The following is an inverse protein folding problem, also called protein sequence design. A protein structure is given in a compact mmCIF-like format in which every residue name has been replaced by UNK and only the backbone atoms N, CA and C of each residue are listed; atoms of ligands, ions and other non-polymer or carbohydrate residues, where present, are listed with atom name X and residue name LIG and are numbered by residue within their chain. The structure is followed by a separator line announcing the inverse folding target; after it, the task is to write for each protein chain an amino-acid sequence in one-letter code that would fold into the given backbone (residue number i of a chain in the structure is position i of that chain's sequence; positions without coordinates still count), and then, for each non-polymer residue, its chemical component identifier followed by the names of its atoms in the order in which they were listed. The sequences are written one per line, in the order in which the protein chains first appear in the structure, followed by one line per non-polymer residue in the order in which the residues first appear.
data_IF_029526045634
#
_entry.id   IF_029526045634
#
_cell.length_a   1.000
_cell.length_b   1.000
_cell.length_c   1.000
_cell.angle_alpha   90.00
_cell.angle_beta   90.00
_cell.angle_gamma   90.00
#
_symmetry.space_group_name_H-M   'P 1'
#
loop_
_entity.id
_entity.type
_entity.pdbx_description
1 polymer ?
#
# COMPACT_ATOMS: atom_id res chain seq x y z
N UNK A 1 -40.22 -10.89 -7.33
CA UNK A 1 -39.61 -11.82 -8.20
C UNK A 1 -38.29 -12.25 -7.50
N UNK A 2 -37.09 -11.48 -7.61
CA UNK A 2 -35.47 -11.80 -6.48
C UNK A 2 -36.02 -12.31 -5.46
N UNK A 3 -36.79 -11.79 -4.92
CA UNK A 3 -37.11 -12.33 -3.52
C UNK A 3 -37.05 -14.04 -3.12
N UNK A 4 -38.43 -14.70 -4.42
CA UNK A 4 -38.52 -15.80 -3.50
C UNK A 4 -37.50 -16.86 -3.93
N UNK A 5 -36.96 -16.51 -5.29
CA UNK A 5 -35.47 -17.45 -6.06
C UNK A 5 -34.39 -17.26 -4.90
N UNK A 6 -34.43 -16.36 -4.69
CA UNK A 6 -33.36 -16.17 -3.64
C UNK A 6 -33.62 -16.56 -2.07
N UNK A 7 -34.75 -16.46 -1.76
CA UNK A 7 -34.87 -17.16 -0.03
C UNK A 7 -35.18 -18.34 -0.54
N UNK A 8 -35.33 -19.35 -1.00
CA UNK A 8 -35.31 -20.65 -1.78
C UNK A 8 -33.93 -21.32 -1.30
N UNK A 9 -33.24 -20.66 -2.17
CA UNK A 9 -31.72 -21.16 -2.21
C UNK A 9 -31.07 -21.18 -1.45
N UNK A 10 -30.88 -19.75 -0.82
CA UNK A 10 -30.10 -19.35 0.33
C UNK A 10 -30.65 -19.44 1.48
N UNK A 11 -31.93 -19.69 1.49
CA UNK A 11 -32.25 -20.26 3.01
C UNK A 11 -31.98 -22.02 2.91
N UNK A 12 -31.94 -22.79 2.23
CA UNK A 12 -31.22 -24.01 2.23
C UNK A 12 -29.80 -24.44 2.57
N UNK A 13 -29.00 -23.01 2.11
CA UNK A 13 -27.11 -22.78 2.18
C UNK A 13 -27.25 -22.43 3.67
N UNK A 14 -27.88 -21.33 3.87
CA UNK A 14 -27.82 -20.76 5.27
C UNK A 14 -28.66 -21.84 6.37
N UNK A 15 -29.47 -22.92 6.56
CA UNK A 15 -29.98 -23.60 7.51
C UNK A 15 -28.46 -24.59 7.30
N UNK A 16 -27.85 -24.99 6.15
CA UNK A 16 -27.02 -25.76 6.86
C UNK A 16 -25.79 -25.02 6.93
N UNK A 17 -25.04 -23.81 7.26
CA UNK A 17 -24.36 -23.25 7.56
C UNK A 17 -24.45 -22.48 8.99
N UNK A 18 -25.91 -22.57 9.63
CA UNK A 18 -26.66 -21.75 10.70
C UNK A 18 -26.71 -22.91 11.33
N UNK A 19 -27.14 -24.42 11.27
CA UNK A 19 -27.27 -25.22 11.97
C UNK A 19 -26.83 -25.76 13.39
N UNK A 20 -25.79 -25.45 13.37
CA UNK A 20 -24.85 -25.24 14.66
C UNK A 20 -25.43 -24.46 15.76
N UNK A 21 -25.33 -22.94 15.50
CA UNK A 21 -26.08 -21.41 15.93
C UNK A 21 -27.79 -21.81 16.39
N UNK A 22 -28.16 -22.82 15.38
CA UNK A 22 -29.90 -22.86 15.62
C UNK A 22 -29.94 -23.64 16.46
N UNK A 23 -29.23 -24.76 16.45
CA UNK A 23 -29.33 -25.74 17.61
C UNK A 23 -28.76 -25.17 19.31
N UNK A 24 -28.35 -24.43 18.94
CA UNK A 24 -27.26 -23.55 20.74
C UNK A 24 -28.46 -22.53 20.93
N UNK A 25 -29.37 -22.19 20.49
CA UNK A 25 -30.94 -21.49 20.49
C UNK A 25 -32.34 -22.79 20.89
N UNK A 26 -32.01 -23.14 20.33
CA UNK A 26 -33.29 -24.58 20.73
C UNK A 26 -32.91 -25.55 21.72
N UNK A 27 -31.69 -24.92 22.19
CA UNK A 27 -31.41 -25.80 23.23
C UNK A 27 -30.56 -27.28 23.62
N UNK A 28 -29.80 -28.08 24.53
CA UNK A 28 -29.14 -28.63 24.52
C UNK A 28 -29.87 -30.30 23.57
N UNK A 29 -30.94 -30.89 23.93
CA UNK A 29 -31.91 -31.80 23.75
C UNK A 29 -32.16 -31.91 21.82
N UNK A 30 -31.59 -31.25 21.08
CA UNK A 30 -31.77 -31.51 19.94
C UNK A 30 -30.25 -31.18 19.06
N UNK A 31 -30.09 -31.89 18.31
CA UNK A 31 -28.19 -32.03 17.53
C UNK A 31 -28.99 -30.76 16.20
N UNK A 32 -27.73 -30.35 15.73
CA UNK A 32 -27.77 -29.42 14.78
C UNK A 32 -28.45 -30.53 13.46
N UNK A 33 -28.36 -31.51 13.54
CA UNK A 33 -28.73 -32.26 12.17
C UNK A 33 -30.33 -32.25 12.36
N UNK A 34 -30.63 -32.73 13.45
CA UNK A 34 -32.47 -32.71 13.88
C UNK A 34 -33.14 -31.26 13.85
N UNK A 35 -32.22 -29.94 14.42
CA UNK A 35 -32.91 -28.88 13.90
C UNK A 35 -32.76 -28.10 12.66
N UNK A 36 -32.13 -28.71 12.07
CA UNK A 36 -31.85 -28.47 10.17
C UNK A 36 -32.95 -29.21 9.62
N UNK A 37 -33.55 -30.62 9.92
CA UNK A 37 -34.19 -31.20 9.60
C UNK A 37 -35.83 -31.01 10.06
N UNK A 38 -35.72 -30.50 11.36
CA UNK A 38 -36.90 -29.78 11.50
C UNK A 38 -37.63 -28.92 10.61
N UNK A 39 -36.29 -27.81 10.66
CA UNK A 39 -36.89 -26.43 9.41
C UNK A 39 -36.98 -26.38 8.27
N UNK A 40 -36.26 -27.64 7.60
CA UNK A 40 -36.39 -27.90 6.58
C UNK A 40 -37.77 -28.64 5.84
N UNK A 41 -38.39 -29.72 6.49
CA UNK A 41 -39.59 -30.27 6.67
C UNK A 41 -40.54 -29.15 7.42
N UNK A 42 -40.73 -28.72 8.30
CA UNK A 42 -42.06 -27.62 8.64
C UNK A 42 -42.28 -26.30 8.01
N UNK A 43 -40.86 -25.76 7.24
CA UNK A 43 -40.82 -24.86 6.76
C UNK A 43 -40.58 -24.32 5.11
N UNK A 44 -40.07 -25.24 5.00
CA UNK A 44 -39.37 -25.55 3.68
C UNK A 44 -41.01 -26.31 3.03
N UNK A 45 -40.76 -27.60 3.34
CA UNK A 45 -41.66 -28.33 2.75
C UNK A 45 -42.78 -28.48 3.36
N UNK A 46 -43.02 -28.11 4.53
CA UNK A 46 -44.45 -28.14 4.90
C UNK A 46 -45.67 -27.18 4.47
N UNK A 47 -46.76 -26.71 5.24
CA UNK A 47 -47.14 -26.37 4.75
C UNK A 47 -47.32 -24.55 4.55
N UNK A 48 -46.37 -23.56 5.49
CA UNK A 48 -45.82 -22.77 5.32
C UNK A 48 -45.23 -22.14 3.90
N UNK A 49 -44.06 -23.44 3.64
CA UNK A 49 -43.23 -23.35 2.40
C UNK A 49 -44.11 -23.61 1.51
N UNK A 50 -45.21 -24.61 0.87
CA UNK A 50 -45.67 -25.07 -0.07
C UNK A 50 -46.71 -23.56 -0.29
N UNK A 51 -47.26 -22.60 1.12
CA UNK A 51 -48.07 -21.67 0.93
C UNK A 51 -47.05 -19.97 0.13
N UNK A 52 -46.13 -19.88 0.29
CA UNK A 52 -44.89 -18.97 0.38
C UNK A 52 -44.32 -19.20 -1.07
N UNK A 53 -43.79 -20.28 -1.24
CA UNK A 53 -42.96 -20.90 -2.11
C UNK A 53 -43.86 -21.26 -3.70
N UNK A 54 -43.68 -20.67 -4.59
CA UNK A 54 -44.95 -20.89 -5.66
C UNK A 54 -44.16 -22.54 -6.57
N UNK A 55 -44.34 -23.02 -7.01
CA UNK A 55 -44.27 -24.45 -7.61
C UNK A 55 -43.60 -24.20 -8.55
N UNK A 56 -43.76 -23.02 -9.80
CA UNK A 56 -42.93 -22.87 -10.97
C UNK A 56 -42.79 -21.26 -10.80
N UNK A 57 -41.20 -20.98 -10.42
CA UNK A 57 -41.22 -19.68 -10.32
C UNK A 57 -40.59 -18.58 -11.78
N UNK A 58 -41.50 -17.84 -12.18
CA UNK A 58 -41.31 -17.10 -13.44
C UNK A 58 -40.41 -16.03 -13.26
N UNK A 59 -39.68 -16.28 -14.32
CA UNK A 59 -38.86 -15.79 -14.71
C UNK A 59 -37.25 -15.97 -13.76
N UNK A 60 -36.79 -17.09 -13.68
CA UNK A 60 -35.72 -17.56 -13.23
C UNK A 60 -34.58 -16.43 -13.72
N UNK A 61 -34.13 -15.87 -12.95
CA UNK A 61 -32.98 -15.01 -12.79
C UNK A 61 -31.93 -15.95 -12.53
N UNK A 62 -31.00 -15.90 -13.77
CA UNK A 62 -29.88 -16.90 -13.50
C UNK A 62 -28.75 -15.90 -13.19
N UNK A 63 -27.85 -16.36 -12.31
CA UNK A 63 -27.15 -15.73 -11.82
C UNK A 63 -25.84 -15.74 -12.69
N UNK A 64 -25.66 -14.83 -13.25
CA UNK A 64 -23.95 -14.39 -14.18
C UNK A 64 -23.09 -14.36 -13.93
N UNK A 65 -22.63 -14.54 -11.90
CA UNK A 65 -21.41 -13.94 -11.40
C UNK A 65 -21.14 -15.29 -11.27
N UNK A 66 -21.80 -16.78 -11.84
CA UNK A 66 -20.87 -18.13 -10.96
C UNK A 66 -21.04 -18.74 -12.42
N UNK A 67 -19.91 -19.82 -12.23
CA UNK A 67 -20.34 -20.95 -13.68
C UNK A 67 -21.54 -21.68 -13.40
N UNK A 68 -21.91 -22.32 -14.71
CA UNK A 68 -23.18 -22.86 -14.56
C UNK A 68 -23.43 -23.80 -13.39
N UNK A 69 -24.43 -24.37 -12.69
CA UNK A 69 -24.34 -25.41 -11.62
C UNK A 69 -23.46 -25.01 -10.10
N UNK A 70 -22.54 -24.14 -10.20
CA UNK A 70 -21.88 -23.70 -8.97
C UNK A 70 -23.05 -22.89 -7.46
N UNK A 71 -22.93 -22.86 -6.55
CA UNK A 71 -23.59 -22.33 -5.56
C UNK A 71 -24.11 -21.16 -5.64
N UNK A 72 -25.33 -20.83 -5.20
CA UNK A 72 -25.15 -19.54 -5.44
C UNK A 72 -24.18 -18.34 -4.30
N UNK A 73 -23.02 -17.79 -4.64
CA UNK A 73 -22.50 -17.47 -4.32
C UNK A 73 -21.05 -18.95 -3.59
N UNK A 74 -20.17 -18.36 -4.55
CA UNK A 74 -18.94 -19.61 -4.09
C UNK A 74 -18.18 -19.12 -3.05
N UNK A 75 -18.65 -17.47 -3.22
CA UNK A 75 -17.31 -16.59 -2.26
C UNK A 75 -18.07 -17.40 -0.56
N UNK A 76 -19.14 -17.81 -0.51
CA UNK A 76 -19.95 -18.24 1.11
C UNK A 76 -19.74 -19.46 1.10
N UNK A 77 -19.64 -20.30 0.18
CA UNK A 77 -19.21 -21.46 0.68
C UNK A 77 -17.87 -22.56 0.63
N UNK A 78 -16.62 -21.34 0.38
CA UNK A 78 -15.25 -20.85 0.57
C UNK A 78 -15.13 -20.48 2.44
N UNK A 79 -14.73 -21.51 3.64
CA UNK A 79 -14.25 -20.62 4.09
C UNK A 79 -12.74 -19.78 4.14
N UNK A 80 -12.74 -18.72 4.68
CA UNK A 80 -11.94 -17.46 4.43
C UNK A 80 -10.75 -18.24 5.41
N UNK A 81 -9.43 -17.82 5.15
CA UNK A 81 -8.34 -18.08 6.20
C UNK A 81 -8.53 -17.32 7.38
N UNK A 82 -8.48 -17.62 8.22
CA UNK A 82 -9.50 -16.48 9.94
C UNK A 82 -8.01 -15.35 9.67
N UNK A 83 -8.56 -14.52 9.81
CA UNK A 83 -7.46 -13.22 10.31
C UNK A 83 -7.10 -13.31 11.57
N UNK A 84 -6.03 -13.58 12.23
CA UNK A 84 -5.55 -13.17 13.60
C UNK A 84 -5.61 -11.34 13.74
N UNK A 85 -6.67 -11.00 14.26
CA UNK A 85 -7.49 -9.69 14.52
C UNK A 85 -8.22 -9.93 16.29
N UNK A 86 -7.85 -9.14 16.95
CA UNK A 86 -8.75 -8.70 17.97
C UNK A 86 -10.11 -8.32 17.75
N UNK A 87 -11.04 -8.17 18.75
CA UNK A 87 -12.15 -7.40 18.46
C UNK A 87 -12.16 -5.87 18.42
N UNK A 88 -11.15 -6.02 19.48
CA UNK A 88 -10.97 -4.24 18.78
C UNK A 88 -10.29 -3.55 17.97
N UNK A 89 -9.39 -4.41 17.44
CA UNK A 89 -8.57 -4.11 15.80
C UNK A 89 -10.07 -4.22 14.71
N UNK A 90 -10.78 -5.36 15.01
CA UNK A 90 -11.91 -5.54 14.24
C UNK A 90 -12.88 -4.13 14.00
N UNK A 91 -13.09 -3.58 15.20
CA UNK A 91 -13.56 -2.52 15.26
C UNK A 91 -13.49 -1.21 14.40
N UNK A 92 -12.23 -0.97 15.39
CA UNK A 92 -11.24 0.22 14.68
C UNK A 92 -10.88 0.07 13.11
N UNK A 93 -11.11 -0.84 12.31
CA UNK A 93 -11.07 -1.46 11.32
C UNK A 93 -12.61 -1.17 10.26
N UNK A 94 -13.20 -1.53 10.62
CA UNK A 94 -14.50 -1.61 11.05
C UNK A 94 -15.23 -3.40 10.11
N UNK A 95 -13.80 -3.74 9.99
CA UNK A 95 -14.13 -5.14 9.22
C UNK A 95 -15.12 -6.40 9.50
N UNK A 96 -14.75 -7.03 9.04
CA UNK A 96 -16.35 -7.77 9.18
C UNK A 96 -15.61 -10.00 8.99
N UNK A 97 -15.06 -9.97 9.68
CA UNK A 97 -14.33 -11.27 9.02
C UNK A 97 -14.45 -12.47 8.53
N UNK A 98 -16.24 -12.76 9.23
CA UNK A 98 -16.54 -13.53 8.31
C UNK A 98 -17.67 -13.16 6.96
N UNK A 99 -17.63 -12.43 6.95
CA UNK A 99 -17.97 -11.87 5.68
C UNK A 99 -17.06 -11.45 4.30
N UNK A 100 -15.44 -11.12 4.73
CA UNK A 100 -14.48 -10.44 4.13
C UNK A 100 -14.82 -9.10 3.64
N UNK A 101 -15.70 -8.26 5.00
CA UNK A 101 -16.39 -6.95 4.20
C UNK A 101 -16.33 -5.77 5.64
N UNK A 102 -16.24 -4.84 4.94
CA UNK A 102 -15.59 -3.35 5.68
C UNK A 102 -17.14 -2.73 5.73
N UNK A 103 -17.46 -2.24 7.26
CA UNK A 103 -18.42 -1.17 7.19
C UNK A 103 -18.53 0.08 6.54
N UNK A 104 -17.12 0.57 5.82
CA UNK A 104 -16.90 1.77 4.83
C UNK A 104 -15.96 0.76 4.05
N UNK A 105 -16.40 0.67 2.70
CA UNK A 105 -15.82 0.49 1.62
C UNK A 105 -15.39 1.57 0.84
N UNK A 106 -14.35 0.55 -0.22
CA UNK A 106 -13.56 1.93 -1.31
C UNK A 106 -14.76 2.52 -2.17
N UNK A 107 -14.75 3.38 -2.21
CA UNK A 107 -15.61 4.23 -3.16
C UNK A 107 -16.99 4.09 -2.73
N UNK A 108 -17.55 4.50 -1.74
CA UNK A 108 -18.67 4.23 -0.81
C UNK A 108 -19.95 4.91 -1.74
N UNK A 109 -19.75 5.54 -2.57
CA UNK A 109 -20.35 6.85 -3.13
C UNK A 109 -21.16 6.04 -4.64
N UNK A 110 -20.14 4.65 -4.86
CA UNK A 110 -20.36 3.88 -6.48
C UNK A 110 -21.98 3.21 -6.61
N UNK A 111 -22.99 3.22 -5.40
CA UNK A 111 -24.19 2.88 -5.91
C UNK A 111 -24.99 4.11 -6.04
N UNK A 112 -24.36 5.75 -6.03
CA UNK A 112 -25.18 6.59 -6.15
C UNK A 112 -25.28 6.64 -8.11
N UNK A 113 -24.48 6.37 -8.27
CA UNK A 113 -24.40 5.88 -9.56
C UNK A 113 -25.52 5.32 -10.47
N UNK A 114 -26.17 4.52 -9.86
CA UNK A 114 -27.49 3.52 -10.29
C UNK A 114 -28.61 3.74 -9.42
N UNK A 115 -28.19 4.52 -8.17
CA UNK A 115 -29.51 4.67 -7.12
C UNK A 115 -30.78 5.38 -7.72
N UNK A 116 -30.78 6.56 -9.04
CA UNK A 116 -31.40 7.21 -9.59
C UNK A 116 -32.57 5.73 -11.38
N UNK A 117 -31.46 5.48 -11.47
CA UNK A 117 -32.19 4.37 -12.71
C UNK A 117 -33.24 3.72 -12.61
N UNK A 118 -34.02 3.87 -13.41
CA UNK A 118 -35.42 2.90 -13.99
C UNK A 118 -35.30 2.61 -14.84
N UNK A 119 -36.31 1.44 -14.45
CA UNK A 119 -35.85 0.70 -16.31
C UNK A 119 -37.53 0.50 -16.63
N UNK A 120 -37.68 1.60 -17.79
CA UNK A 120 -39.14 1.50 -18.51
C UNK A 120 -39.53 0.92 -19.75
N UNK A 121 -40.62 0.38 -20.19
CA UNK A 121 -40.69 -0.22 -21.20
C UNK A 121 -40.81 0.40 -22.55
N UNK A 122 -40.82 1.73 -22.82
CA UNK A 122 -41.27 2.49 -23.16
C UNK A 122 -39.72 3.69 -23.71
N UNK A 123 -38.67 3.48 -22.88
CA UNK A 123 -37.00 3.53 -22.96
C UNK A 123 -36.91 3.29 -24.51
N UNK A 124 -36.30 4.97 -24.79
CA UNK A 124 -35.78 4.96 -26.35
C UNK A 124 -34.32 3.99 -26.03
N UNK A 125 -33.82 3.40 -27.35
CA UNK A 125 -32.70 2.92 -27.44
C UNK A 125 -31.51 3.40 -26.88
N UNK A 126 -31.21 4.80 -27.41
CA UNK A 126 -30.37 6.10 -26.41
C UNK A 126 -30.51 5.67 -24.84
N UNK A 127 -31.39 6.04 -24.57
CA UNK A 127 -31.91 5.77 -23.11
C UNK A 127 -31.38 4.61 -22.39
N UNK A 128 -31.37 3.37 -23.05
CA UNK A 128 -31.58 1.84 -22.36
C UNK A 128 -29.65 1.89 -22.56
N UNK A 129 -28.83 2.30 -23.92
CA UNK A 129 -27.65 2.25 -23.70
C UNK A 129 -26.72 3.39 -22.51
N UNK A 130 -27.80 4.29 -22.56
CA UNK A 130 -27.07 5.01 -21.51
C UNK A 130 -27.21 4.72 -20.02
N UNK A 131 -28.50 4.24 -19.68
CA UNK A 131 -28.75 3.16 -18.50
C UNK A 131 -27.22 1.61 -18.39
N UNK A 132 -27.32 1.60 -19.69
CA UNK A 132 -25.92 0.10 -19.12
C UNK A 132 -25.26 0.89 -19.30
N UNK A 133 -24.41 1.69 -19.84
CA UNK A 133 -23.26 2.77 -19.27
C UNK A 133 -23.19 3.06 -17.78
N UNK A 134 -24.65 3.17 -17.16
CA UNK A 134 -23.78 3.71 -16.13
C UNK A 134 -23.71 2.18 -15.39
N UNK A 135 -24.89 1.23 -15.54
CA UNK A 135 -24.34 -0.07 -14.76
C UNK A 135 -22.96 -0.47 -15.25
N UNK A 136 -22.66 -0.49 -16.73
CA UNK A 136 -20.66 -1.05 -16.87
C UNK A 136 -19.94 -0.18 -15.64
N UNK A 137 -20.33 1.23 -16.08
CA UNK A 137 -19.10 1.85 -14.87
C UNK A 137 -19.13 1.59 -13.02
N UNK A 138 -20.10 0.95 -12.82
CA UNK A 138 -20.87 0.67 -11.74
C UNK A 138 -20.07 -0.89 -11.26
N UNK A 139 -20.18 -1.73 -12.69
CA UNK A 139 -19.20 -2.69 -12.22
C UNK A 139 -18.17 -2.47 -12.38
N UNK A 140 -17.37 -1.78 -13.01
CA UNK A 140 -15.86 -1.20 -12.90
C UNK A 140 -15.53 -0.87 -11.30
N UNK A 141 -16.31 0.01 -10.71
CA UNK A 141 -16.23 0.45 -9.63
C UNK A 141 -15.93 -1.24 -8.58
N UNK A 142 -17.07 -2.19 -8.45
CA UNK A 142 -16.85 -3.18 -7.65
C UNK A 142 -16.32 -3.91 -8.12
N UNK A 143 -15.37 -4.24 -9.29
CA UNK A 143 -14.57 -4.91 -9.90
C UNK A 143 -13.21 -4.25 -9.12
N UNK A 144 -13.07 -3.17 -9.03
CA UNK A 144 -11.87 -2.44 -8.14
C UNK A 144 -12.08 -2.47 -6.77
N UNK A 145 -13.24 -2.65 -6.45
CA UNK A 145 -13.47 -2.57 -4.85
C UNK A 145 -12.78 -4.28 -4.44
N UNK A 146 -13.33 -5.10 -4.90
CA UNK A 146 -12.57 -6.51 -4.47
C UNK A 146 -11.64 -6.35 -4.99
N UNK A 147 -10.43 -6.37 -5.92
CA UNK A 147 -9.48 -6.36 -6.13
C UNK A 147 -8.48 -5.78 -5.15
N UNK A 148 -9.14 -4.68 -4.41
CA UNK A 148 -8.08 -3.73 -3.74
C UNK A 148 -8.32 -4.65 -2.08
N UNK A 149 -9.89 -5.17 -2.17
CA UNK A 149 -9.98 -6.54 -0.99
C UNK A 149 -8.60 -7.69 -1.30
N UNK A 150 -8.40 -8.07 -2.18
CA UNK A 150 -7.91 -9.62 -2.83
C UNK A 150 -6.42 -8.94 -2.55
N UNK A 151 -5.89 -7.71 -2.76
CA UNK A 151 -4.62 -7.01 -2.40
C UNK A 151 -4.06 -7.09 -0.94
N UNK A 152 -5.10 -6.53 -0.30
CA UNK A 152 -5.00 -6.57 1.08
C UNK A 152 -4.39 -7.59 1.54
N UNK A 153 -5.39 -8.93 1.70
CA UNK A 153 -5.59 -9.99 2.25
C UNK A 153 -4.36 -10.71 1.30
N UNK A 154 -3.66 -11.08 0.13
CA UNK A 154 -2.94 -11.43 -0.19
C UNK A 154 -1.62 -11.25 0.25
N UNK A 155 -1.42 -10.14 0.12
CA UNK A 155 -0.09 -9.46 1.09
C UNK A 155 0.09 -8.85 2.51
N UNK A 156 -1.04 -9.62 2.89
CA UNK A 156 -1.56 -9.66 4.43
C UNK A 156 -1.12 -8.49 4.83
N UNK A 157 -1.77 -7.35 4.44
CA UNK A 157 -1.31 -5.59 5.00
C UNK A 157 -1.85 -5.88 6.18
N UNK A 158 -3.11 -6.20 6.76
CA UNK A 158 -3.83 -6.03 7.67
C UNK A 158 -2.77 -6.10 9.18
N UNK A 159 -2.24 -7.45 9.57
CA UNK A 159 -1.36 -7.46 10.47
C UNK A 159 -0.31 -6.44 10.65
N UNK A 160 0.52 -5.75 9.21
CA UNK A 160 1.43 -4.82 8.64
C UNK A 160 0.73 -3.53 9.17
N UNK A 161 -0.33 -3.12 8.78
CA UNK A 161 -1.27 -1.51 9.16
C UNK A 161 -1.03 -1.98 11.09
N UNK A 162 -1.98 -2.97 11.22
CA UNK A 162 -1.46 -2.82 13.34
C UNK A 162 -0.34 -2.90 13.68
N UNK A 163 0.74 -3.34 13.23
CA UNK A 163 1.87 -2.96 13.41
C UNK A 163 2.61 -4.13 14.00
N UNK A 164 1.72 -5.23 13.68
CA UNK A 164 2.27 -7.04 13.79
C UNK A 164 3.30 -6.90 13.43
N UNK A 165 4.20 -6.55 11.75
CA UNK A 165 4.82 -7.16 11.47
C UNK A 165 6.51 -7.10 12.21
N UNK A 166 6.60 -5.80 12.99
CA UNK A 166 7.27 -5.40 14.28
C UNK A 166 7.57 -6.35 14.83
N UNK A 167 6.99 -7.37 15.51
CA UNK A 167 7.48 -8.63 16.34
C UNK A 167 7.86 -9.39 15.62
N UNK A 168 7.89 -9.77 14.39
CA UNK A 168 7.88 -10.92 13.60
C UNK A 168 9.50 -10.75 13.39
N UNK A 169 9.56 -9.26 12.74
CA UNK A 169 11.01 -8.96 11.98
C UNK A 169 12.46 -9.11 12.84
N UNK A 170 11.88 -9.10 14.28
CA UNK A 170 12.98 -9.45 15.88
C UNK A 170 13.39 -10.89 15.23
N UNK A 171 12.77 -11.90 14.67
CA UNK A 171 13.19 -13.01 14.71
C UNK A 171 13.79 -13.75 13.25
N UNK A 172 13.15 -12.95 12.30
CA UNK A 172 13.36 -13.04 10.50
C UNK A 172 15.01 -12.36 10.33
N UNK A 173 15.60 -13.11 9.15
CA UNK A 173 17.14 -12.29 8.98
C UNK A 173 17.52 -10.94 8.83
N UNK A 174 18.25 -10.60 8.87
CA UNK A 174 18.28 -9.18 9.18
C UNK A 174 18.92 -8.88 7.88
N UNK A 175 17.30 -8.13 7.10
CA UNK A 175 17.25 -7.41 5.61
C UNK A 175 18.32 -6.36 5.75
N UNK A 176 18.86 -6.85 4.50
CA UNK A 176 19.75 -5.75 3.66
C UNK A 176 19.24 -4.14 3.76
N UNK A 177 20.03 -3.29 3.93
CA UNK A 177 19.54 -1.90 3.08
C UNK A 177 19.20 -1.83 2.00
N UNK A 178 20.20 -2.39 1.18
CA UNK A 178 19.89 -2.82 -0.47
C UNK A 178 18.19 -3.49 -0.78
N UNK A 179 18.36 -4.76 -0.08
CA UNK A 179 17.23 -5.26 -0.48
C UNK A 179 15.70 -4.29 0.23
N UNK A 180 15.68 -3.94 1.36
CA UNK A 180 14.51 -3.19 1.80
C UNK A 180 14.31 -2.44 0.78
N UNK A 181 15.93 -1.22 -0.06
CA UNK A 181 15.26 -0.60 -1.02
C UNK A 181 14.86 -0.77 -2.34
N UNK A 182 15.02 -1.85 -2.86
CA UNK A 182 14.93 -2.78 -3.98
C UNK A 182 12.83 -2.62 -3.46
N UNK A 183 13.04 -3.76 -2.33
CA UNK A 183 11.23 -3.59 -1.96
C UNK A 183 10.77 -2.68 -2.39
N UNK A 184 11.23 -1.28 -2.09
CA UNK A 184 10.57 -0.07 -2.14
C UNK A 184 10.21 0.23 -3.26
N UNK A 185 11.31 0.15 -4.26
CA UNK A 185 11.28 0.85 -6.15
C UNK A 185 10.43 -0.48 -6.57
N UNK A 186 9.99 -1.60 -6.23
CA UNK A 186 9.30 -2.80 -6.71
C UNK A 186 8.03 -3.06 -6.29
N UNK A 187 7.26 -2.05 -5.35
CA UNK A 187 6.45 -2.32 -4.36
C UNK A 187 5.25 -1.58 -5.48
N UNK A 188 5.37 -1.70 -6.82
CA UNK A 188 4.41 -0.92 -7.50
C UNK A 188 3.57 -2.10 -8.37
N UNK A 189 4.54 -3.46 -8.68
CA UNK A 189 4.29 -4.33 -9.03
C UNK A 189 3.90 -5.54 -8.13
N UNK A 190 3.17 -5.31 -6.92
CA UNK A 190 2.46 -5.85 -5.67
C UNK A 190 0.80 -5.51 -6.69
N UNK A 191 0.39 -4.67 -7.21
CA UNK A 191 -0.95 -4.32 -7.91
C UNK A 191 -1.05 -5.00 -8.97
N UNK A 192 0.03 -5.91 -9.58
CA UNK A 192 -0.03 -6.98 -10.96
C UNK A 192 -0.12 -8.12 -10.44
N UNK A 193 1.01 -8.68 -9.54
CA UNK A 193 1.43 -10.26 -9.10
C UNK A 193 0.38 -10.58 -7.90
N UNK A 194 0.04 -11.64 -7.72
CA UNK A 194 0.04 -12.65 -6.58
C UNK A 194 1.38 -12.17 -5.52
N UNK A 195 1.07 -12.20 -4.27
CA UNK A 195 2.14 -12.24 -3.17
C UNK A 195 3.28 -13.30 -3.58
N UNK A 196 3.03 -14.25 -3.24
CA UNK A 196 3.53 -15.79 -3.79
C UNK A 196 4.61 -15.09 -4.82
N UNK A 197 4.01 -15.07 -5.95
CA UNK A 197 5.07 -15.09 -7.53
C UNK A 197 5.58 -13.55 -7.56
N UNK A 198 5.34 -12.59 -6.72
CA UNK A 198 6.29 -11.17 -6.33
C UNK A 198 7.35 -11.54 -5.02
N UNK A 199 7.01 -12.55 -3.99
CA UNK A 199 7.94 -12.90 -3.56
C UNK A 199 9.23 -13.93 -4.06
N UNK A 200 8.63 -15.03 -5.02
CA UNK A 200 9.54 -15.79 -6.07
C UNK A 200 10.21 -15.07 -7.30
N UNK A 201 9.32 -13.95 -7.69
CA UNK A 201 10.14 -13.05 -8.25
C UNK A 201 11.32 -12.03 -8.11
N UNK A 202 11.07 -11.47 -7.03
CA UNK A 202 12.45 -10.82 -5.84
C UNK A 202 13.37 -11.82 -5.25
N UNK A 203 13.23 -13.15 -4.88
CA UNK A 203 13.93 -13.83 -4.74
C UNK A 203 15.13 -14.16 -6.13
N UNK A 204 14.41 -14.48 -6.90
CA UNK A 204 15.16 -14.65 -8.41
C UNK A 204 15.90 -14.08 -9.02
N UNK A 205 15.65 -12.48 -8.70
CA UNK A 205 16.50 -11.44 -8.98
C UNK A 205 17.26 -11.23 -8.13
N UNK A 206 17.18 -11.76 -6.79
CA UNK A 206 18.70 -11.52 -5.95
C UNK A 206 19.64 -12.70 -6.35
N UNK A 207 19.13 -14.17 -6.40
CA UNK A 207 20.02 -14.99 -7.30
C UNK A 207 20.46 -14.70 -8.38
N UNK A 208 19.99 -14.34 -9.27
CA UNK A 208 20.44 -14.00 -10.67
C UNK A 208 21.39 -12.67 -10.53
N UNK A 209 21.47 -11.91 -9.38
CA UNK A 209 22.41 -10.76 -9.10
C UNK A 209 23.68 -11.30 -8.62
N UNK A 210 23.76 -12.38 -7.75
CA UNK A 210 24.42 -13.48 -7.06
C UNK A 210 24.74 -14.24 -8.03
N UNK A 211 24.71 -15.03 -8.61
CA UNK A 211 25.32 -15.35 -10.38
C UNK A 211 25.94 -15.16 -11.23
N UNK A 212 25.71 -13.95 -11.49
CA UNK A 212 26.19 -12.57 -12.40
C UNK A 212 27.63 -12.07 -11.97
N UNK A 213 27.33 -11.92 -10.42
CA UNK A 213 28.48 -11.47 -9.76
C UNK A 213 29.84 -13.01 -9.42
N UNK A 214 29.01 -13.85 -9.52
CA UNK A 214 29.95 -15.00 -9.29
C UNK A 214 30.76 -15.76 -10.59
N UNK A 215 30.04 -15.41 -11.87
CA UNK A 215 30.14 -16.08 -13.12
C UNK A 215 31.51 -14.53 -13.39
N UNK A 216 31.31 -13.45 -13.36
CA UNK A 216 32.29 -12.20 -12.98
C UNK A 216 33.83 -12.40 -12.53
N UNK A 217 33.49 -12.82 -11.34
CA UNK A 217 34.78 -13.45 -10.33
C UNK A 217 35.20 -14.81 -11.28
N UNK A 218 34.65 -15.95 -11.67
CA UNK A 218 35.21 -16.69 -12.50
C UNK A 218 35.82 -16.70 -13.35
N UNK A 219 35.46 -15.70 -14.27
CA UNK A 219 36.04 -15.36 -15.77
C UNK A 219 37.14 -14.48 -15.41
N UNK A 220 36.93 -13.75 -14.93
CA UNK A 220 38.49 -13.22 -13.83
C UNK A 220 39.48 -14.00 -13.54
N UNK A 221 39.17 -15.14 -13.02
CA UNK A 221 40.02 -16.41 -12.32
C UNK A 221 40.79 -17.32 -13.64
N UNK A 222 39.93 -17.15 -14.68
CA UNK A 222 40.49 -17.44 -16.15
C UNK A 222 41.36 -16.67 -16.81
N UNK A 223 40.73 -15.28 -16.58
CA UNK A 223 41.78 -14.76 -17.42
C UNK A 223 43.21 -14.19 -16.86
N UNK A 224 43.22 -14.40 -15.83
CA UNK A 224 44.28 -14.74 -14.91
C UNK A 224 45.61 -15.76 -14.67
N UNK A 225 44.75 -16.93 -15.50
CA UNK A 225 45.54 -18.03 -15.20
C UNK A 225 45.22 -19.02 -14.33
N UNK A 226 44.01 -18.83 -13.21
CA UNK A 226 43.61 -19.66 -12.51
C UNK A 226 42.30 -20.34 -13.07
N UNK A 227 43.33 -22.03 -13.09
CA UNK A 227 42.46 -23.31 -13.40
C UNK A 227 41.58 -23.71 -12.45
N UNK A 228 41.87 -23.78 -10.85
CA UNK A 228 41.89 -24.51 -9.99
C UNK A 228 40.80 -23.68 -8.99
N UNK A 229 39.48 -24.07 -8.07
CA UNK A 229 38.97 -23.02 -7.22
C UNK A 229 40.11 -23.38 -5.82
N UNK A 230 40.91 -23.89 -5.48
CA UNK A 230 41.65 -24.00 -4.39
C UNK A 230 42.87 -22.72 -4.52
N UNK A 231 43.45 -22.57 -5.73
CA UNK A 231 44.39 -21.35 -6.13
C UNK A 231 43.73 -19.77 -5.82
N UNK A 232 42.11 -20.02 -6.31
CA UNK A 232 41.58 -19.01 -6.04
C UNK A 232 41.51 -17.82 -4.55
N UNK A 233 41.81 -18.73 -3.77
CA UNK A 233 41.92 -18.26 -2.28
C UNK A 233 43.14 -17.05 -2.03
N UNK A 234 44.34 -17.87 -2.55
CA UNK A 234 45.80 -17.02 -2.29
C UNK A 234 45.54 -15.54 -3.73
N UNK A 235 44.81 -16.02 -4.78
CA UNK A 235 44.57 -14.82 -5.56
C UNK A 235 44.05 -13.73 -5.15
N UNK A 236 43.07 -13.64 -4.58
CA UNK A 236 41.84 -12.98 -3.77
C UNK A 236 43.04 -12.31 -3.03
N UNK A 237 43.96 -13.16 -2.05
CA UNK A 237 44.26 -12.22 -0.54
C UNK A 237 45.44 -11.44 -1.15
N UNK A 238 46.07 -11.66 -2.65
CA UNK A 238 46.87 -11.38 -3.14
C UNK A 238 46.38 -9.74 -4.05
N UNK A 239 45.61 -10.11 -4.73
CA UNK A 239 44.63 -9.45 -5.20
C UNK A 239 44.07 -7.83 -4.03
N UNK A 240 43.49 -8.67 -3.15
CA UNK A 240 42.88 -7.31 -2.14
C UNK A 240 43.87 -6.57 -1.23
N UNK A 241 45.36 -7.09 -1.20
CA UNK A 241 46.63 -6.63 -0.77
C UNK A 241 47.05 -5.59 -1.67
N UNK A 242 46.45 -6.01 -2.86
CA UNK A 242 47.48 -4.73 -3.89
C UNK A 242 46.00 -3.89 -4.08
N UNK A 243 44.87 -3.82 -4.08
CA UNK A 243 44.01 -2.92 -3.98
C UNK A 243 44.00 -2.42 -3.05
N UNK A 244 44.26 -2.70 -1.02
CA UNK A 244 44.44 -1.75 -0.53
C UNK A 244 45.51 -1.19 -0.22
N UNK A 245 46.61 -1.58 -0.96
CA UNK A 245 48.18 -0.33 -1.15
C UNK A 245 47.53 0.37 -2.31
N UNK A 246 46.71 0.38 -3.34
CA UNK A 246 46.53 1.22 -4.68
C UNK A 246 45.18 2.05 -3.63
N UNK A 247 44.54 1.81 -2.59
CA UNK A 247 43.74 2.78 -1.92
C UNK A 247 44.30 3.83 -1.36
N UNK A 248 45.30 3.08 -0.70
CA UNK A 248 46.00 4.13 0.31
C UNK A 248 46.92 5.39 -0.35
N UNK A 249 47.49 4.19 -1.85
CA UNK A 249 48.07 5.01 -2.60
C UNK A 249 47.09 6.31 -3.55
N UNK A 250 46.28 6.29 -3.33
CA UNK A 250 45.45 6.93 -3.92
C UNK A 250 44.76 7.94 -3.39
N UNK A 251 44.56 8.06 -1.55
CA UNK A 251 44.65 8.57 -0.34
C UNK A 251 45.36 9.65 0.12
N UNK A 252 46.95 8.75 -0.31
CA UNK A 252 47.82 9.95 0.26
C UNK A 252 48.02 11.00 -1.19
N UNK A 253 48.05 10.52 -3.00
CA UNK A 253 47.89 11.16 -3.60
C UNK A 253 46.69 12.30 -3.51
N UNK A 254 45.67 11.77 -3.42
CA UNK A 254 44.51 12.85 -3.00
C UNK A 254 45.17 13.94 -1.94
N UNK A 255 45.60 13.57 -0.39
CA UNK A 255 46.26 14.28 -0.11
C UNK A 255 47.24 15.20 -0.75
N UNK A 256 48.35 14.92 -1.18
CA UNK A 256 49.18 15.81 -2.00
C UNK A 256 48.96 16.60 -3.43
N UNK A 257 47.79 16.07 -3.55
CA UNK A 257 46.70 17.00 -4.81
C UNK A 257 46.13 18.06 -3.77
N UNK A 258 46.14 17.79 -2.40
CA UNK A 258 45.36 19.15 -1.32
C UNK A 258 46.42 20.09 -1.28
N UNK A 259 47.29 20.66 -1.76
CA UNK A 259 48.22 21.87 -1.66
C UNK A 259 48.27 22.85 -2.20
N UNK A 260 47.17 23.04 -3.32
CA UNK A 260 46.81 24.30 -4.24
C UNK A 260 45.74 24.13 -4.00
N UNK A 261 44.58 25.74 -3.47
CA UNK A 261 43.30 25.69 -3.27
C UNK A 261 41.98 25.44 -3.59
N UNK A 262 41.61 25.22 -2.30
CA UNK A 262 39.99 25.35 -2.01
C UNK A 262 39.25 25.18 -1.09
N UNK A 263 38.54 25.88 -0.84
CA UNK A 263 37.49 25.81 0.17
C UNK A 263 36.66 25.25 0.85
N UNK A 264 37.00 23.51 1.21
CA UNK A 264 35.90 22.87 1.04
C UNK A 264 35.68 22.17 2.02
N UNK A 265 35.98 23.51 3.70
CA UNK A 265 35.98 22.81 4.81
C UNK A 265 34.35 23.62 5.84
N UNK A 266 33.85 24.47 4.88
CA UNK A 266 32.83 25.25 5.53
C UNK A 266 31.82 24.72 5.52
N UNK A 267 30.71 23.55 4.99
CA UNK A 267 29.65 23.25 5.04
C UNK A 267 29.47 21.84 5.40
N UNK A 268 30.55 21.11 5.90
CA UNK A 268 30.65 19.79 5.91
C UNK A 268 29.26 19.03 6.51
N UNK A 269 28.80 20.20 7.57
CA UNK A 269 27.44 19.45 8.42
C UNK A 269 26.48 19.79 7.40
N UNK A 270 26.22 19.80 6.66
CA UNK A 270 25.05 20.31 5.75
C UNK A 270 25.02 19.73 4.44
N UNK A 271 26.37 19.33 4.13
CA UNK A 271 26.56 19.29 2.29
C UNK A 271 25.91 17.95 2.04
N UNK A 272 25.67 17.16 2.46
CA UNK A 272 24.91 15.83 2.74
C UNK A 272 23.79 15.25 2.24
N UNK A 273 22.67 16.62 2.90
CA UNK A 273 21.42 16.74 3.54
C UNK A 273 20.81 16.87 2.01
N UNK A 274 19.46 16.54 1.77
CA UNK A 274 18.58 16.73 0.68
C UNK A 274 18.17 18.06 0.66
N UNK A 275 18.49 19.00 -0.51
CA UNK A 275 17.85 20.16 -0.98
C UNK A 275 19.31 20.69 -0.77
N UNK A 276 20.56 20.83 -0.27
CA UNK A 276 21.96 21.51 -0.20
C UNK A 276 22.29 22.19 -1.61
N UNK A 277 22.40 21.52 -2.49
CA UNK A 277 22.55 22.03 -3.91
C UNK A 277 21.41 23.04 -4.38
N UNK A 278 20.30 23.30 -4.23
CA UNK A 278 19.96 24.14 -4.24
C UNK A 278 19.68 25.63 -3.48
N UNK A 279 20.93 25.58 -2.55
CA UNK A 279 21.23 26.61 -1.44
C UNK A 279 22.15 27.82 -2.28
N UNK A 280 22.25 28.77 -2.40
CA UNK A 280 23.20 29.74 -2.89
C UNK A 280 24.44 29.60 -1.78
N UNK A 281 25.59 29.74 -1.88
CA UNK A 281 26.29 30.08 -0.67
C UNK A 281 25.84 31.22 0.63
N UNK A 282 25.28 31.96 0.60
CA UNK A 282 24.73 32.77 1.38
C UNK A 282 23.40 31.95 2.30
N UNK A 283 22.97 31.28 1.95
CA UNK A 283 22.08 30.24 2.46
C UNK A 283 22.80 29.21 3.25
N UNK A 284 23.71 28.44 2.48
CA UNK A 284 24.22 27.59 3.43
C UNK A 284 25.28 28.20 4.19
N UNK A 285 25.71 29.47 4.36
CA UNK A 285 26.12 30.03 5.57
C UNK A 285 25.35 30.14 6.42
N UNK A 286 23.89 30.42 6.25
CA UNK A 286 22.97 31.11 7.06
C UNK A 286 22.38 29.78 8.00
N UNK A 287 22.18 28.70 7.05
CA UNK A 287 21.81 27.35 7.13
C UNK A 287 22.46 26.69 8.53
N UNK A 288 24.29 26.58 7.95
CA UNK A 288 25.38 25.97 9.10
C UNK A 288 24.91 26.99 10.03
N UNK A 289 24.81 28.47 10.51
CA UNK A 289 24.88 29.16 11.40
C UNK A 289 23.89 29.01 11.97
N UNK A 290 22.71 28.43 11.96
CA UNK A 290 20.75 28.49 12.04
C UNK A 290 21.43 27.15 13.23
N UNK A 291 22.39 25.91 12.56
CA UNK A 291 21.93 24.81 12.82
C UNK A 291 20.66 24.13 11.96
N UNK A 292 20.21 24.82 11.35
CA UNK A 292 18.84 24.38 9.93
C UNK A 292 19.48 23.60 8.76
N UNK A 293 18.61 22.55 8.98
CA UNK A 293 18.79 22.04 7.61
C UNK A 293 18.30 22.57 6.56
N UNK A 294 18.86 22.22 4.90
CA UNK A 294 18.87 22.74 4.08
C UNK A 294 16.91 22.63 3.24
N UNK A 295 16.16 21.58 3.85
CA UNK A 295 14.78 21.46 3.60
C UNK A 295 13.78 22.22 4.23
N UNK A 296 14.36 22.26 4.89
CA UNK A 296 13.29 23.24 6.05
C UNK A 296 13.70 24.46 6.36
N UNK A 297 14.77 25.33 5.51
CA UNK A 297 15.16 26.45 5.53
C UNK A 297 14.50 26.99 4.66
N UNK A 298 14.44 25.89 3.39
CA UNK A 298 13.70 25.56 2.13
C UNK A 298 12.24 26.24 1.98
N UNK A 299 11.63 25.20 3.10
CA UNK A 299 9.98 25.17 3.22
C UNK A 299 9.92 26.90 4.18
N UNK A 300 10.40 27.21 5.01
CA UNK A 300 10.39 28.60 5.66
C UNK A 300 10.36 29.81 4.67
N UNK A 301 11.49 29.65 3.99
CA UNK A 301 11.92 30.68 3.04
C UNK A 301 10.24 30.65 1.76
N UNK A 302 9.81 29.77 1.58
CA UNK A 302 8.96 29.67 0.82
C UNK A 302 7.20 29.91 0.69
N UNK A 303 7.40 29.51 2.27
CA UNK A 303 6.36 30.09 3.00
C UNK A 303 6.07 31.81 3.07
N UNK A 304 7.65 32.29 3.86
CA UNK A 304 7.58 33.47 3.89
C UNK A 304 7.47 34.67 2.57
N UNK A 305 7.85 34.20 1.46
CA UNK A 305 8.62 34.74 0.14
C UNK A 305 6.62 34.67 0.08
N UNK A 306 5.85 33.56 -0.36
CA UNK A 306 4.80 33.66 -0.59
C UNK A 306 3.38 34.35 -0.02
N UNK A 307 3.67 34.57 0.72
CA UNK A 307 2.85 35.49 1.70
C UNK A 307 3.20 37.08 1.85
N UNK A 308 4.45 37.13 1.53
CA UNK A 308 4.86 38.28 1.44
C UNK A 308 4.80 38.69 0.04
N UNK A 309 4.08 38.05 -1.22
CA UNK A 309 3.61 38.12 -2.26
C UNK A 309 2.36 38.72 -2.37
N UNK A 310 1.88 37.57 -1.65
CA UNK A 310 0.39 37.92 -1.30
C UNK A 310 0.05 38.67 -0.78
N UNK A 311 0.46 39.51 0.22
CA UNK A 311 -0.10 40.23 0.71
C UNK A 311 0.32 41.65 0.05
N UNK A 312 1.26 41.82 -1.05
CA UNK A 312 1.86 42.94 -2.00
C UNK A 312 0.14 42.96 -2.84
N UNK A 313 -0.12 42.06 -2.97
CA UNK A 313 -1.33 41.99 -3.87
C UNK A 313 -2.86 42.37 -3.03
N UNK A 314 -2.62 42.37 -1.72
CA UNK A 314 -3.89 42.92 -1.29
C UNK A 314 -4.92 41.43 -0.29
N UNK A 315 -3.90 40.58 -0.43
CA UNK A 315 -4.79 39.11 -0.40
C UNK A 315 -4.56 39.03 1.06
N UNK A 316 -5.06 38.31 2.37
CA UNK A 316 -4.59 38.18 3.54
C UNK A 316 -4.08 36.46 3.04
N UNK A 317 -2.69 37.10 3.74
CA UNK A 317 -1.87 35.75 4.16
C UNK A 317 -2.43 34.92 5.37
N UNK A 318 -2.58 33.98 5.17
CA UNK A 318 -2.99 33.03 6.54
C UNK A 318 -2.19 31.55 6.69
N UNK A 319 -0.69 31.55 5.80
CA UNK A 319 0.43 30.64 5.86
C UNK A 319 0.67 30.29 7.71
N UNK A 320 0.46 28.94 7.79
CA UNK A 320 1.06 28.34 9.02
C UNK A 320 2.31 28.01 8.95
N UNK A 321 3.52 28.78 10.13
CA UNK A 321 4.95 28.55 10.28
C UNK A 321 5.35 27.09 10.68
N UNK A 322 6.05 26.51 10.46
CA UNK A 322 6.09 25.39 10.96
C UNK A 322 7.02 24.91 12.47
N UNK A 323 5.80 24.03 13.20
CA UNK A 323 6.33 24.63 14.53
C UNK A 323 7.73 24.59 15.51
N UNK A 324 8.79 24.44 14.11
CA UNK A 324 9.80 24.19 14.86
C UNK A 324 10.98 25.68 14.80
N UNK A 325 9.91 26.42 14.47
CA UNK A 325 10.56 28.18 13.78
C UNK A 325 10.16 28.73 15.24
N UNK A 326 10.96 28.84 16.16
CA UNK A 326 11.34 29.79 17.12
C UNK A 326 10.78 31.18 16.63
N UNK A 327 10.70 32.58 17.67
CA UNK A 327 11.10 34.07 17.39
C UNK A 327 12.42 34.09 17.20
N UNK A 328 13.14 33.57 17.27
CA UNK A 328 14.37 33.80 17.16
C UNK A 328 15.21 33.76 15.37
N UNK A 329 15.14 32.30 15.37
CA UNK A 329 15.07 31.28 13.85
C UNK A 329 14.53 32.64 12.88
N UNK A 330 12.37 32.59 13.15
CA UNK A 330 11.99 33.34 12.63
C UNK A 330 12.50 34.77 12.01
N UNK A 331 13.05 35.45 12.87
CA UNK A 331 13.77 36.86 12.82
C UNK A 331 14.98 36.88 11.85
N UNK A 332 15.95 35.96 12.98
CA UNK A 332 17.32 35.65 11.58
C UNK A 332 16.77 35.19 10.13
N UNK A 333 15.83 34.70 9.96
CA UNK A 333 15.59 34.14 8.36
C UNK A 333 14.73 35.21 7.85
N UNK A 334 13.90 36.32 8.24
CA UNK A 334 13.21 37.19 7.48
C UNK A 334 14.13 38.46 7.55
N UNK A 335 15.02 38.92 8.24
CA UNK A 335 16.46 39.69 7.88
C UNK A 335 17.32 39.58 6.82
N UNK A 336 17.86 38.26 7.01
CA UNK A 336 18.52 37.60 5.97
C UNK A 336 17.49 37.83 4.40
N UNK A 337 16.35 37.39 4.44
CA UNK A 337 16.13 37.53 3.15
C UNK A 337 15.54 39.16 2.62
N UNK A 338 15.11 40.47 3.75
CA UNK A 338 15.58 41.29 3.63
C UNK A 338 16.53 41.89 3.18
N UNK A 339 17.59 41.63 3.73
CA UNK A 339 18.80 42.16 3.43
C UNK A 339 19.28 41.08 1.68
N UNK A 340 18.60 40.17 1.50
CA UNK A 340 18.96 39.42 -0.03
C UNK A 340 18.41 40.15 -0.57
N UNK A 341 17.22 41.04 -0.48
CA UNK A 341 16.23 41.68 -1.41
C UNK A 341 14.66 40.32 -1.92
N UNK A 342 14.90 40.08 -1.41
CA UNK A 342 13.53 39.07 -1.67
C UNK A 342 11.99 39.68 -1.09
N UNK A 343 12.35 39.97 0.12
CA UNK A 343 11.01 40.99 0.60
C UNK A 343 11.40 42.66 1.08
N UNK A 344 10.44 43.12 0.74
CA UNK A 344 10.73 45.05 1.38
C UNK A 344 10.67 44.81 2.73
N UNK A 345 11.41 46.02 3.28
CA UNK A 345 11.05 46.41 4.64
C UNK A 345 9.67 46.81 5.54
N UNK A 346 8.76 47.18 4.25
CA UNK A 346 7.69 47.76 4.42
C UNK A 346 6.32 46.94 4.53
N UNK A 347 6.38 45.92 5.15
CA UNK A 347 4.96 45.18 4.99
C UNK A 347 4.76 44.99 6.68
N UNK A 348 4.87 45.48 7.26
CA UNK A 348 4.56 44.92 9.10
C UNK A 348 3.49 45.93 9.61
#
# INVERSE_FOLDING_TARGET
MFFVFYVCVFTQMCISLLKEDMAAHVGPSRTPQEVMEHYVTMYIHGNLGKACIPDSIPNRVTDHTCPSGGPLSPSLTTPLPPLDISLAEQQQLGYMPLRDDYEIEYDQDAEKLISGLSVNYDDEDVEIELKRAHVDMYVRKLRERQRRKNIARDYNLVPGFLGRDKKDKEKEKKITKEEKEQRVRLRALCQFMAHREFEEFFENMHKERVLRAKVRELQRYRRNGIARLEESAEYEAARHKREKRKENKNVVASKRGIKEESKDGEFATIENLTGFELLSDREKVLCNSLNLSPTRYLTVKTIIIKDHLQKRQGIPAKSRLPGYLDKVLKKRILTFLTESGWISRDAS
#
